data_IF_142308411889
#
_entry.id   IF_142308411889
#
_cell.length_a   1.000
_cell.length_b   1.000
_cell.length_c   1.000
_cell.angle_alpha   90.00
_cell.angle_beta   90.00
_cell.angle_gamma   90.00
#
_symmetry.space_group_name_H-M   'P 1'
#
loop_
_entity.id
_entity.type
_entity.pdbx_description
1 polymer ?
#
# COMPACT_ATOMS: atom_id res chain seq x y z
N UNK A 1 25.23 -4.05 -9.70
CA UNK A 1 24.72 -3.06 -9.46
C UNK A 1 23.46 -3.42 -9.79
N UNK A 2 22.22 -3.67 -10.55
CA UNK A 2 21.25 -4.00 -10.49
C UNK A 2 20.76 -4.67 -9.48
N UNK A 3 21.52 -6.07 -9.45
CA UNK A 3 21.17 -6.77 -8.05
C UNK A 3 20.60 -6.44 -6.58
N UNK A 4 21.56 -5.39 -6.37
CA UNK A 4 22.13 -4.28 -4.99
C UNK A 4 20.51 -3.51 -5.23
N UNK A 5 20.20 -2.80 -5.81
CA UNK A 5 18.63 -2.06 -6.25
C UNK A 5 17.51 -2.90 -6.41
N UNK A 6 17.41 -4.19 -7.01
CA UNK A 6 16.44 -5.01 -6.61
C UNK A 6 16.40 -5.46 -5.37
N UNK A 7 17.13 -6.26 -4.51
CA UNK A 7 17.29 -6.67 -3.38
C UNK A 7 16.53 -5.67 -2.09
N UNK A 8 16.99 -4.37 -2.70
CA UNK A 8 17.09 -3.04 -2.09
C UNK A 8 15.72 -2.79 -2.19
N UNK A 9 14.72 -3.04 -3.33
CA UNK A 9 13.73 -2.99 -3.72
C UNK A 9 12.18 -3.52 -2.62
N UNK A 10 13.10 -4.82 -2.73
CA UNK A 10 12.22 -6.51 -2.38
C UNK A 10 12.07 -5.87 -0.86
N UNK A 11 13.15 -5.49 -0.30
CA UNK A 11 13.62 -5.50 1.56
C UNK A 11 12.17 -4.46 1.72
N UNK A 12 12.38 -3.15 1.25
CA UNK A 12 11.31 -1.72 1.50
C UNK A 12 10.20 -2.20 1.00
N UNK A 13 10.26 -3.05 -0.01
CA UNK A 13 7.93 -3.34 0.12
C UNK A 13 7.89 -4.57 0.76
N UNK A 14 8.83 -5.52 1.37
CA UNK A 14 8.28 -6.18 2.67
C UNK A 14 8.13 -5.67 3.65
N UNK A 15 9.15 -4.48 4.46
CA UNK A 15 8.78 -3.49 5.54
C UNK A 15 7.66 -2.97 5.20
N UNK A 16 7.30 -2.31 4.41
CA UNK A 16 5.75 -1.62 3.71
C UNK A 16 4.74 -2.58 4.17
N UNK A 17 5.09 -3.43 3.56
CA UNK A 17 3.66 -4.72 3.52
C UNK A 17 3.69 -5.14 5.26
N UNK A 18 4.65 -5.04 5.63
CA UNK A 18 4.45 -6.37 6.79
C UNK A 18 4.29 -5.09 8.10
N UNK A 19 4.90 -3.87 8.07
CA UNK A 19 5.28 -2.72 9.08
C UNK A 19 4.48 -1.48 8.63
N UNK A 20 4.82 -1.09 7.52
CA UNK A 20 4.21 0.76 6.70
C UNK A 20 2.68 0.60 7.28
N UNK A 21 2.36 -0.46 6.10
CA UNK A 21 0.61 -0.68 5.57
C UNK A 21 -0.09 -0.95 7.08
N UNK A 22 0.03 -2.11 8.12
CA UNK A 22 -0.48 -2.79 9.07
C UNK A 22 -0.65 -1.40 10.39
N UNK A 23 0.97 -0.61 10.63
CA UNK A 23 0.62 0.50 11.18
C UNK A 23 -0.25 1.23 11.09
N UNK A 24 -0.28 2.09 9.76
CA UNK A 24 -1.12 2.82 9.48
C UNK A 24 -2.46 2.54 8.95
N UNK A 25 -3.06 1.17 9.47
CA UNK A 25 -4.39 0.74 9.46
C UNK A 25 -4.71 1.16 10.60
N UNK A 26 -3.88 0.44 12.08
CA UNK A 26 -4.01 0.82 12.98
C UNK A 26 -4.51 1.95 13.65
N UNK A 27 -3.23 3.10 13.02
CA UNK A 27 -3.18 4.51 13.51
C UNK A 27 -4.28 5.30 12.39
N UNK A 28 -5.08 4.73 11.97
CA UNK A 28 -6.53 5.21 11.33
C UNK A 28 -7.82 4.70 12.21
N UNK A 29 -7.42 3.64 12.36
CA UNK A 29 -8.40 2.97 13.10
C UNK A 29 -8.49 3.61 14.46
N UNK A 30 -7.16 3.87 15.75
CA UNK A 30 -7.17 4.53 16.53
C UNK A 30 -7.96 6.23 16.76
N UNK A 31 -7.26 6.65 15.84
CA UNK A 31 -7.11 8.38 15.64
C UNK A 31 -8.82 8.57 15.00
N UNK A 32 -9.41 7.32 14.11
CA UNK A 32 -10.73 7.35 13.36
C UNK A 32 -10.85 8.67 12.52
N UNK A 33 -9.38 8.90 11.92
CA UNK A 33 -9.05 9.80 11.19
C UNK A 33 -8.13 8.81 10.23
N UNK A 34 -8.86 9.17 8.90
CA UNK A 34 -7.13 8.88 7.51
C UNK A 34 -6.38 9.97 8.02
N UNK A 35 -5.37 9.58 8.07
CA UNK A 35 -3.85 10.32 8.43
C UNK A 35 -3.29 10.76 7.06
N UNK A 36 -3.89 9.95 5.71
CA UNK A 36 -2.93 10.18 4.91
C UNK A 36 -4.48 11.22 3.70
N UNK A 37 -3.45 11.77 2.78
CA UNK A 37 -4.93 12.66 1.77
C UNK A 37 -4.55 11.33 0.86
N UNK A 38 -5.95 11.66 0.03
CA UNK A 38 -6.80 10.88 -1.02
C UNK A 38 -5.92 10.68 -2.15
N UNK A 39 -4.44 11.16 -2.94
CA UNK A 39 -3.95 10.78 -3.51
C UNK A 39 -2.39 9.69 -2.55
N UNK A 40 -2.31 10.08 -1.42
CA UNK A 40 -1.20 9.01 -0.56
C UNK A 40 -1.93 7.78 -0.41
N UNK A 41 -3.45 7.53 0.02
CA UNK A 41 -4.34 6.38 -0.55
C UNK A 41 -4.56 5.45 -1.76
N UNK A 42 -4.64 6.27 -2.68
CA UNK A 42 -4.81 5.56 -3.91
C UNK A 42 -3.29 5.51 -4.83
N UNK A 43 -2.19 6.40 -4.81
CA UNK A 43 -0.94 6.20 -5.38
C UNK A 43 -0.34 4.34 -4.62
N UNK A 44 -0.37 3.92 -3.65
CA UNK A 44 -0.07 2.52 -3.49
C UNK A 44 -0.63 1.52 -4.50
N UNK A 45 -2.30 1.23 -4.00
CA UNK A 45 -2.34 0.36 -5.03
C UNK A 45 -2.71 0.37 -6.22
N UNK A 46 -2.05 1.51 -7.03
CA UNK A 46 -1.95 1.92 -8.29
C UNK A 46 -0.45 1.03 -8.87
N UNK A 47 0.47 1.49 -7.62
CA UNK A 47 1.59 0.79 -7.67
C UNK A 47 1.56 -1.16 -7.81
N UNK A 48 1.34 -1.36 -6.75
CA UNK A 48 1.02 -2.66 -6.53
C UNK A 48 0.08 -3.40 -7.82
N UNK A 49 -0.61 -2.93 -8.39
CA UNK A 49 -1.33 -3.29 -9.93
C UNK A 49 -0.19 -2.89 -10.50
N UNK A 50 0.81 -1.85 -10.90
CA UNK A 50 1.59 -2.09 -11.95
C UNK A 50 2.41 -3.06 -11.80
N UNK A 51 2.64 -2.90 -10.46
CA UNK A 51 3.78 -4.19 -10.47
C UNK A 51 3.48 -5.66 -10.24
N UNK A 52 2.20 -5.81 -10.39
CA UNK A 52 1.99 -7.06 -10.12
C UNK A 52 1.92 -7.27 -11.96
N UNK A 53 1.29 -6.20 -12.91
CA UNK A 53 1.04 -6.16 -14.46
C UNK A 53 2.65 -6.93 -15.02
N UNK A 54 3.21 -6.06 -14.33
CA UNK A 54 5.02 -6.67 -14.64
C UNK A 54 5.43 -7.88 -14.72
N UNK A 55 5.38 -8.44 -13.14
CA UNK A 55 5.31 -9.17 -12.82
C UNK A 55 4.67 -10.75 -13.82
N UNK A 56 3.73 -10.37 -13.84
CA UNK A 56 2.93 -11.44 -15.11
C UNK A 56 3.99 -11.27 -16.40
N UNK A 57 3.99 -10.09 -16.84
CA UNK A 57 4.50 -9.95 -17.81
C UNK A 57 6.51 -10.48 -18.45
N UNK A 58 6.94 -10.87 -17.01
CA UNK A 58 8.55 -11.19 -17.01
C UNK A 58 8.23 -12.71 -15.99
N UNK A 59 7.05 -13.10 -15.86
CA UNK A 59 6.50 -14.60 -15.44
C UNK A 59 7.10 -14.71 -13.96
N UNK A 60 7.06 -13.49 -13.60
CA UNK A 60 7.70 -14.08 -11.94
C UNK A 60 6.60 -14.15 -11.10
N UNK A 61 5.85 -15.12 -11.07
CA UNK A 61 4.41 -15.88 -10.09
C UNK A 61 5.31 -15.42 -8.68
N UNK A 62 6.48 -15.50 -7.90
CA UNK A 62 6.65 -15.49 -6.55
C UNK A 62 6.88 -14.00 -6.08
N UNK A 63 6.46 -13.08 -6.74
CA UNK A 63 6.58 -11.47 -6.32
C UNK A 63 4.61 -11.33 -6.47
N UNK A 64 4.00 -12.10 -7.25
CA UNK A 64 2.34 -11.49 -7.17
C UNK A 64 2.23 -11.90 -5.52
N UNK A 65 2.62 -12.72 -5.10
CA UNK A 65 2.31 -13.15 -3.75
C UNK A 65 2.14 -11.94 -2.44
N UNK A 66 3.59 -11.12 -2.20
CA UNK A 66 3.62 -10.29 -2.09
C UNK A 66 2.68 -9.33 -2.27
N UNK A 67 2.72 -8.87 -2.99
CA UNK A 67 2.44 -7.50 -4.26
C UNK A 67 0.60 -8.02 -4.08
N UNK A 68 0.17 -8.77 -3.73
CA UNK A 68 -1.57 -9.08 -3.69
C UNK A 68 -1.36 -8.84 -2.19
N UNK A 69 -1.03 -9.09 -1.35
CA UNK A 69 -0.88 -8.95 0.21
C UNK A 69 -1.08 -7.36 0.04
N UNK A 70 0.05 -6.52 -0.23
CA UNK A 70 -0.19 -5.20 -0.74
C UNK A 70 -1.50 -4.51 -0.80
N UNK A 71 -2.52 -5.47 -2.45
CA UNK A 71 -3.49 -5.00 -2.38
C UNK A 71 -4.33 -4.64 -1.67
N UNK A 72 -4.57 -5.72 -0.48
CA UNK A 72 -5.65 -6.12 0.13
C UNK A 72 -5.27 -5.13 1.70
N UNK A 73 -3.89 -4.93 2.14
CA UNK A 73 -4.15 -4.04 2.89
C UNK A 73 -4.00 -2.24 2.28
N UNK A 74 -4.25 -2.19 1.08
CA UNK A 74 -4.03 -1.27 0.60
C UNK A 74 -6.20 -0.68 0.74
N UNK A 75 -6.62 -1.95 -0.02
CA UNK A 75 -8.43 -1.72 0.11
C UNK A 75 -8.85 -1.44 1.28
N UNK A 76 -8.12 -2.09 2.22
CA UNK A 76 -8.56 -1.48 3.78
C UNK A 76 -8.31 -0.36 3.90
N UNK A 77 -7.36 -0.02 3.28
CA UNK A 77 -6.66 1.43 3.76
C UNK A 77 -7.87 2.91 3.10
N UNK A 78 -8.44 2.13 1.81
CA UNK A 78 -8.99 2.89 1.01
C UNK A 78 -10.36 2.73 1.50
N UNK A 79 -11.01 1.78 2.17
CA UNK A 79 -11.96 1.81 2.72
C UNK A 79 -12.17 2.35 4.16
N UNK A 80 -10.98 2.80 4.66
CA UNK A 80 -11.19 3.46 6.09
C UNK A 80 -10.97 5.14 5.55
N UNK A 81 -10.61 5.06 4.64
CA UNK A 81 -10.44 6.56 4.52
C UNK A 81 -11.98 7.27 3.79
N UNK A 82 -13.13 6.34 3.10
CA UNK A 82 -14.02 6.78 2.48
C UNK A 82 -14.85 6.49 4.31
N UNK A 83 -14.50 5.53 5.23
CA UNK A 83 -15.15 5.70 6.27
C UNK A 83 -14.70 7.13 7.28
N UNK A 84 -13.68 7.22 7.33
CA UNK A 84 -13.02 8.41 7.96
C UNK A 84 -13.28 9.97 7.74
N UNK A 85 -13.59 9.65 6.24
CA UNK A 85 -13.60 11.13 5.37
C UNK A 85 -14.63 11.66 6.13
N UNK A 86 -16.05 11.32 6.64
CA UNK A 86 -17.26 12.08 7.38
C UNK A 86 -16.57 12.53 8.85
N UNK A 87 -15.31 12.16 8.71
CA UNK A 87 -14.96 13.30 10.11
C UNK A 87 -13.58 13.87 9.74
N UNK A 88 -13.47 13.95 8.86
CA UNK A 88 -12.66 15.14 8.63
C UNK A 88 -12.62 16.02 7.63
N UNK A 89 -12.72 17.46 8.53
CA UNK A 89 -13.42 18.40 7.59
C UNK A 89 -12.05 18.62 6.83
N UNK A 90 -12.25 18.95 5.42
CA UNK A 90 -11.47 18.79 4.24
C UNK A 90 -10.77 19.87 4.73
N UNK A 91 -9.09 19.59 4.78
CA UNK A 91 -7.91 20.30 5.09
C UNK A 91 -9.07 21.40 3.77
N UNK A 92 -8.95 22.91 4.13
CA UNK A 92 -9.17 23.66 3.09
C UNK A 92 -7.45 24.07 2.70
#
# INVERSE_FOLDING_TARGET
MQEIFGTSTMLLAIIMIVIGLPSQIRKNKHDKRAGLSYFMTILPPLVYISRIIYSIVIEAWFLIIPDGLGIIFCVILFGQYFKYRKFQPDAK
#
